data_IF_366764016509
#
_entry.id   IF_366764016509
#
_cell.length_a   1.000
_cell.length_b   1.000
_cell.length_c   1.000
_cell.angle_alpha   90.00
_cell.angle_beta   90.00
_cell.angle_gamma   90.00
#
_symmetry.space_group_name_H-M   'P 1'
#
loop_
_entity.id
_entity.type
_entity.pdbx_description
1 polymer ?
#
# COMPACT_ATOMS: atom_id res chain seq x y z
N UNK A 1 -2.31 43.88 -9.65
CA UNK A 1 -0.62 43.00 -9.56
C UNK A 1 -0.89 42.50 -11.34
N UNK A 2 0.12 42.77 -11.88
CA UNK A 2 -0.33 42.08 -13.18
C UNK A 2 0.49 41.02 -13.78
N UNK A 3 -0.53 40.11 -13.79
CA UNK A 3 -0.10 38.69 -14.32
C UNK A 3 1.02 38.81 -15.54
N UNK A 4 2.49 38.17 -15.80
CA UNK A 4 3.26 38.62 -16.79
C UNK A 4 2.69 37.94 -18.28
N UNK A 5 2.88 38.67 -19.54
CA UNK A 5 2.45 37.96 -20.40
C UNK A 5 2.84 36.79 -20.88
N UNK A 6 2.43 35.94 -20.89
CA UNK A 6 2.91 34.59 -21.71
C UNK A 6 3.33 35.03 -23.31
N UNK A 7 4.89 34.58 -23.29
CA UNK A 7 5.69 35.27 -24.39
C UNK A 7 5.65 33.99 -25.33
N UNK A 8 4.48 34.27 -26.23
CA UNK A 8 4.29 33.54 -28.05
C UNK A 8 5.13 33.38 -28.56
N UNK A 9 6.00 32.59 -28.58
CA UNK A 9 7.34 31.89 -29.88
C UNK A 9 6.90 31.14 -31.09
N UNK A 10 7.36 31.10 -32.26
CA UNK A 10 6.92 31.48 -33.49
C UNK A 10 5.33 30.25 -33.71
N UNK A 11 4.48 30.76 -34.52
CA UNK A 11 3.37 30.11 -34.54
C UNK A 11 3.24 28.66 -34.57
N UNK A 12 2.46 28.66 -33.24
CA UNK A 12 1.72 27.33 -32.68
C UNK A 12 2.75 26.66 -31.25
N UNK A 13 3.55 27.78 -30.89
CA UNK A 13 4.34 26.95 -29.84
C UNK A 13 4.47 28.28 -28.45
N UNK A 14 4.72 27.75 -27.30
CA UNK A 14 4.04 28.59 -25.66
C UNK A 14 5.88 28.14 -25.25
N UNK A 15 6.84 28.60 -24.36
CA UNK A 15 7.36 28.17 -23.46
C UNK A 15 6.99 27.30 -22.29
N UNK A 16 7.91 26.22 -22.39
CA UNK A 16 7.92 25.38 -21.22
C UNK A 16 7.71 26.19 -19.90
N UNK A 17 8.60 27.04 -19.73
CA UNK A 17 9.03 27.60 -17.99
C UNK A 17 7.62 28.21 -17.87
N UNK A 18 7.16 29.26 -18.80
CA UNK A 18 5.53 30.29 -18.58
C UNK A 18 4.35 29.26 -17.97
N UNK A 19 4.34 27.95 -18.88
CA UNK A 19 3.25 27.02 -18.52
C UNK A 19 3.90 26.42 -17.17
N UNK A 20 4.80 26.20 -16.68
CA UNK A 20 5.31 25.73 -15.45
C UNK A 20 5.30 26.36 -14.21
N UNK A 21 5.63 27.70 -14.49
CA UNK A 21 5.43 28.57 -13.38
C UNK A 21 3.37 29.11 -13.27
N UNK A 22 2.98 28.97 -14.69
CA UNK A 22 1.67 29.46 -14.53
C UNK A 22 1.01 28.14 -13.45
N UNK A 23 1.08 26.76 -13.96
CA UNK A 23 0.42 25.88 -13.29
C UNK A 23 1.16 25.84 -11.91
N UNK A 24 1.96 25.84 -11.44
CA UNK A 24 2.55 25.68 -10.47
C UNK A 24 2.17 27.45 -9.11
N UNK A 25 1.52 28.06 -9.82
CA UNK A 25 0.54 29.07 -9.26
C UNK A 25 -0.64 29.15 -9.10
N UNK A 26 -0.96 28.18 -9.84
CA UNK A 26 -2.55 27.52 -9.69
C UNK A 26 -2.59 25.99 -9.01
N UNK A 27 -1.46 25.65 -8.35
CA UNK A 27 -1.90 24.47 -7.58
C UNK A 27 -1.49 25.10 -6.42
N UNK A 28 -0.96 25.95 -6.28
CA UNK A 28 -0.61 26.50 -4.93
C UNK A 28 -1.81 27.48 -4.14
N UNK A 29 -2.34 28.20 -5.44
CA UNK A 29 -3.54 28.69 -4.62
C UNK A 29 -4.45 27.26 -4.68
N UNK A 30 -4.49 26.43 -5.18
CA UNK A 30 -6.13 25.08 -4.60
C UNK A 30 -5.33 24.65 -3.70
N UNK A 31 -3.84 25.28 -3.05
CA UNK A 31 -3.80 24.42 -1.45
C UNK A 31 -2.60 23.15 -1.84
N UNK A 32 -2.27 23.32 -3.17
CA UNK A 32 -1.62 21.45 -3.29
C UNK A 32 -0.30 22.08 -2.27
N UNK A 33 0.16 20.90 -2.14
CA UNK A 33 1.60 20.42 -0.99
C UNK A 33 2.98 20.85 -1.71
N UNK A 34 2.79 20.07 -2.90
CA UNK A 34 3.99 20.29 -3.76
C UNK A 34 3.83 20.71 -4.95
N UNK A 35 3.76 22.13 -5.28
CA UNK A 35 2.85 22.73 -6.44
C UNK A 35 3.85 22.91 -7.62
N UNK A 36 4.97 23.14 -6.99
CA UNK A 36 5.95 23.03 -8.07
C UNK A 36 6.36 21.30 -8.95
N UNK A 37 6.45 20.45 -8.11
CA UNK A 37 6.81 19.42 -8.47
C UNK A 37 5.32 18.57 -9.22
N UNK A 38 4.46 18.73 -9.25
CA UNK A 38 3.24 18.43 -9.39
C UNK A 38 3.12 18.82 -11.18
N UNK A 39 3.21 20.29 -10.92
CA UNK A 39 3.63 21.02 -12.51
C UNK A 39 4.77 20.24 -13.41
N UNK A 40 5.54 20.00 -12.69
CA UNK A 40 6.71 19.31 -13.68
C UNK A 40 6.18 18.02 -14.06
N UNK A 41 5.53 16.86 -12.71
CA UNK A 41 5.40 15.58 -13.08
C UNK A 41 4.46 15.61 -14.17
N UNK A 42 2.95 16.39 -14.13
CA UNK A 42 2.39 16.57 -15.02
C UNK A 42 2.57 17.18 -16.78
N UNK A 43 3.60 18.30 -16.29
CA UNK A 43 4.41 18.33 -17.82
C UNK A 43 5.23 17.27 -18.51
N UNK A 44 5.82 16.32 -17.88
CA UNK A 44 6.40 15.27 -17.62
C UNK A 44 5.86 14.55 -18.41
N UNK A 45 4.79 14.06 -18.09
CA UNK A 45 3.35 12.75 -18.55
C UNK A 45 3.28 13.32 -20.13
N UNK A 46 2.66 14.56 -20.29
CA UNK A 46 1.96 15.49 -21.27
C UNK A 46 3.20 14.72 -22.32
N UNK A 47 4.48 15.15 -21.97
CA UNK A 47 5.32 15.10 -23.22
C UNK A 47 6.12 13.95 -23.67
N UNK A 48 5.72 12.83 -22.76
CA UNK A 48 6.02 11.50 -22.71
C UNK A 48 7.59 11.32 -22.55
N UNK A 49 8.20 11.82 -21.68
CA UNK A 49 9.75 12.56 -21.09
C UNK A 49 9.90 12.48 -19.64
N UNK A 50 10.93 11.82 -18.68
CA UNK A 50 11.24 11.87 -17.84
C UNK A 50 11.29 13.79 -17.12
N UNK A 51 11.13 13.60 -15.99
CA UNK A 51 11.40 14.88 -15.24
C UNK A 51 12.55 15.80 -15.59
N UNK A 52 13.33 14.87 -15.49
CA UNK A 52 15.07 15.28 -15.53
C UNK A 52 14.98 16.19 -17.20
N UNK A 53 14.37 15.36 -17.91
CA UNK A 53 14.22 15.88 -18.87
C UNK A 53 14.00 17.13 -19.94
N UNK A 54 12.77 17.65 -19.05
CA UNK A 54 12.31 18.94 -19.00
C UNK A 54 13.22 20.65 -19.03
N UNK A 55 14.71 19.83 -18.68
CA UNK A 55 15.95 20.89 -18.50
C UNK A 55 16.16 21.28 -19.90
N UNK A 56 15.47 20.44 -20.93
CA UNK A 56 16.60 20.45 -22.10
C UNK A 56 14.74 20.85 -23.18
N UNK A 57 13.95 21.00 -22.51
CA UNK A 57 12.32 21.46 -23.59
C UNK A 57 12.65 23.46 -22.86
N UNK A 58 12.47 23.78 -24.21
CA UNK A 58 12.41 25.45 -24.17
C UNK A 58 10.89 25.82 -24.49
N UNK A 59 10.24 25.19 -25.54
CA UNK A 59 9.11 25.03 -25.90
C UNK A 59 8.56 24.06 -26.28
N UNK A 60 6.77 24.15 -26.15
CA UNK A 60 5.93 23.08 -26.17
C UNK A 60 4.71 23.40 -27.14
N UNK A 61 4.07 22.58 -28.06
CA UNK A 61 3.26 22.74 -28.84
C UNK A 61 2.27 23.15 -27.89
N UNK A 62 0.93 24.37 -28.64
CA UNK A 62 0.06 24.35 -28.30
C UNK A 62 -1.50 23.83 -27.80
N UNK A 63 -1.15 22.44 -28.10
CA UNK A 63 -1.79 21.16 -27.98
C UNK A 63 -1.35 20.93 -26.53
N UNK A 64 -0.07 20.55 -26.58
CA UNK A 64 0.75 19.99 -24.81
C UNK A 64 0.18 20.65 -24.14
N UNK A 65 0.28 21.64 -24.02
CA UNK A 65 0.13 23.12 -23.35
C UNK A 65 -1.51 23.04 -23.09
N UNK A 66 -2.22 22.65 -23.81
CA UNK A 66 -3.44 22.98 -23.79
C UNK A 66 -4.01 21.22 -22.51
N UNK A 67 -3.58 20.22 -22.57
CA UNK A 67 -3.59 19.40 -22.09
C UNK A 67 -3.02 19.49 -20.47
N UNK A 68 -1.44 19.49 -20.45
CA UNK A 68 -1.06 20.12 -19.34
C UNK A 68 -2.01 21.31 -18.50
N UNK A 69 -2.51 22.16 -18.93
CA UNK A 69 -3.53 23.28 -18.13
C UNK A 69 -4.82 22.38 -17.87
N UNK A 70 -5.08 21.51 -18.71
CA UNK A 70 -6.13 20.24 -18.69
C UNK A 70 -6.14 19.27 -17.08
N UNK A 71 -4.81 18.77 -17.00
CA UNK A 71 -4.72 18.14 -16.20
C UNK A 71 -4.40 18.61 -14.64
N UNK A 72 -3.97 20.26 -14.82
CA UNK A 72 -3.67 20.90 -13.80
C UNK A 72 -4.62 21.32 -13.16
N UNK A 73 -5.42 21.73 -13.87
CA UNK A 73 -7.08 22.06 -13.55
C UNK A 73 -7.80 20.78 -12.56
N UNK A 74 -7.62 19.63 -13.00
CA UNK A 74 -7.89 18.64 -12.27
C UNK A 74 -7.30 18.51 -11.30
N UNK A 75 -6.26 18.59 -11.16
CA UNK A 75 -5.13 18.55 -9.68
C UNK A 75 -5.65 19.24 -9.05
N UNK A 76 -5.76 21.06 -9.23
CA UNK A 76 -6.42 21.76 -8.21
C UNK A 76 -7.64 21.24 -7.89
N UNK A 77 -8.61 20.66 -8.71
CA UNK A 77 -9.68 20.25 -8.06
C UNK A 77 -9.36 19.03 -7.03
N UNK A 78 -8.27 18.47 -6.30
CA UNK A 78 -7.97 17.54 -5.96
C UNK A 78 -7.87 16.35 -6.05
N UNK A 79 -7.86 15.65 -7.18
CA UNK A 79 -7.68 14.85 -7.97
C UNK A 79 -6.15 14.55 -7.88
N UNK A 80 -5.77 13.00 -7.56
CA UNK A 80 -4.59 12.49 -6.94
C UNK A 80 -3.67 12.87 -8.64
N UNK A 81 -2.80 12.87 -8.00
CA UNK A 81 -1.69 13.53 -9.29
C UNK A 81 -1.26 12.19 -9.71
N UNK A 82 -1.52 10.97 -9.19
CA UNK A 82 -1.22 9.40 -9.68
C UNK A 82 -2.12 8.96 -10.39
N UNK A 83 -3.53 9.09 -9.89
CA UNK A 83 -4.51 9.12 -10.95
C UNK A 83 -4.59 10.25 -11.92
N UNK A 84 -4.34 11.27 -12.10
CA UNK A 84 -3.92 11.65 -13.39
C UNK A 84 -2.99 11.24 -14.38
N UNK A 85 -1.79 10.88 -13.55
CA UNK A 85 -0.37 10.49 -14.30
C UNK A 85 -0.67 9.08 -14.67
N UNK A 86 -1.26 8.16 -14.05
CA UNK A 86 -1.80 6.55 -14.16
C UNK A 86 -0.71 5.63 -13.14
N UNK A 87 0.48 5.98 -12.79
CA UNK A 87 1.37 5.55 -12.15
C UNK A 87 1.49 6.07 -10.79
N UNK A 88 2.46 5.72 -10.21
CA UNK A 88 2.67 5.31 -8.47
C UNK A 88 4.24 4.99 -8.45
N UNK A 89 5.86 5.59 -8.41
CA UNK A 89 6.39 4.79 -8.13
C UNK A 89 6.44 4.82 -7.11
N UNK A 90 7.00 2.61 -6.75
CA UNK A 90 6.76 2.24 -5.64
C UNK A 90 8.08 1.81 -5.49
N UNK A 91 9.28 1.57 -4.47
CA UNK A 91 10.44 1.52 -4.80
C UNK A 91 11.37 1.07 -6.22
N UNK A 92 11.21 0.01 -6.65
CA UNK A 92 12.14 0.22 -8.16
C UNK A 92 11.02 -0.05 -9.04
N UNK A 93 9.93 0.40 -8.94
CA UNK A 93 8.60 -0.25 -9.83
C UNK A 93 7.84 0.83 -9.95
N UNK A 94 7.32 0.91 -11.47
CA UNK A 94 6.02 1.97 -11.50
C UNK A 94 4.75 1.01 -11.56
N UNK A 95 4.19 2.06 -10.55
CA UNK A 95 2.66 1.01 -10.27
C UNK A 95 1.84 1.52 -10.85
N UNK A 96 0.67 0.46 -11.78
CA UNK A 96 -0.07 1.33 -12.63
C UNK A 96 -1.52 1.54 -11.34
N UNK A 97 -1.91 2.76 -11.08
CA UNK A 97 -3.09 3.25 -10.63
C UNK A 97 -4.17 3.99 -10.52
N UNK A 98 -5.18 4.40 -10.27
CA UNK A 98 -6.64 5.15 -10.95
C UNK A 98 -7.90 4.79 -9.70
N UNK A 99 -8.74 5.17 -9.93
CA UNK A 99 -10.02 4.93 -9.36
C UNK A 99 -10.60 3.55 -8.59
N UNK A 100 -10.73 3.77 -7.81
CA UNK A 100 -11.06 2.42 -7.01
C UNK A 100 -9.75 1.14 -6.28
N UNK A 101 -8.27 2.30 -6.66
CA UNK A 101 -7.40 1.32 -5.65
C UNK A 101 -6.58 2.45 -4.97
N UNK A 102 -6.16 2.12 -3.52
CA UNK A 102 -5.22 2.77 -2.89
C UNK A 102 -3.87 3.13 -3.41
N UNK A 103 -3.36 4.23 -3.60
CA UNK A 103 -2.37 5.18 -4.26
C UNK A 103 -0.93 4.34 -3.19
N UNK A 104 0.07 3.68 -3.98
CA UNK A 104 1.03 3.10 -3.03
C UNK A 104 1.59 4.63 -1.57
N UNK A 105 2.44 4.29 -0.71
CA UNK A 105 2.44 5.67 -0.19
C UNK A 105 4.44 5.02 0.10
N UNK A 106 4.96 6.00 0.02
CA UNK A 106 6.51 6.01 0.47
C UNK A 106 6.78 5.39 1.46
N UNK A 107 5.85 5.89 2.75
CA UNK A 107 5.85 5.14 4.36
C UNK A 107 5.74 3.49 3.73
N UNK A 108 4.87 2.78 3.01
CA UNK A 108 5.21 1.58 2.96
C UNK A 108 6.52 1.08 1.87
N UNK A 109 6.97 1.68 1.46
CA UNK A 109 8.27 1.36 1.27
C UNK A 109 9.20 0.43 2.44
N UNK A 110 9.07 1.31 3.60
CA UNK A 110 10.24 0.71 4.77
C UNK A 110 9.23 -0.55 5.54
N UNK A 111 8.17 -0.75 5.39
CA UNK A 111 7.84 -1.69 5.63
C UNK A 111 8.16 -3.40 5.05
N UNK A 112 8.07 -2.97 3.37
CA UNK A 112 8.94 -3.97 2.36
C UNK A 112 10.62 -3.84 2.82
N UNK A 113 11.11 -3.16 2.55
CA UNK A 113 12.45 -2.96 3.23
C UNK A 113 12.56 -3.75 4.59
N UNK A 114 12.46 -3.38 5.47
CA UNK A 114 12.41 -4.37 6.49
C UNK A 114 11.90 -6.01 5.99
N UNK A 115 10.83 -6.01 5.56
CA UNK A 115 10.77 -7.55 5.54
C UNK A 115 11.63 -8.04 4.61
N UNK A 116 12.04 -7.52 3.94
CA UNK A 116 13.58 -8.20 2.73
C UNK A 116 14.25 -8.37 3.99
N UNK A 117 14.67 -7.36 4.53
CA UNK A 117 15.99 -7.11 5.12
C UNK A 117 15.86 -8.77 5.91
N UNK A 118 14.68 -8.85 7.46
CA UNK A 118 14.64 -10.01 8.03
C UNK A 118 14.37 -11.36 7.60
N UNK A 119 13.95 -11.31 6.18
CA UNK A 119 13.26 -12.58 5.52
C UNK A 119 15.12 -13.07 5.13
N UNK A 120 16.18 -11.86 4.65
CA UNK A 120 17.17 -12.34 4.07
C UNK A 120 18.01 -12.53 5.39
N UNK A 121 18.08 -12.12 6.72
CA UNK A 121 18.69 -12.59 7.79
C UNK A 121 18.36 -14.06 8.14
N UNK A 122 17.42 -14.25 7.92
CA UNK A 122 16.57 -15.93 8.24
C UNK A 122 17.61 -17.03 7.50
N UNK A 123 18.23 -16.69 6.18
CA UNK A 123 18.85 -17.58 5.04
C UNK A 123 17.51 -18.46 4.52
N UNK A 124 16.59 -17.97 4.26
CA UNK A 124 15.61 -18.65 3.45
C UNK A 124 15.78 -18.69 2.17
N UNK A 125 15.96 -19.98 1.27
CA UNK A 125 16.38 -19.93 0.19
C UNK A 125 15.51 -19.46 -0.97
N UNK A 126 14.03 -19.99 -1.00
CA UNK A 126 12.96 -19.88 -1.53
C UNK A 126 11.78 -19.76 -0.57
N UNK A 127 11.41 -18.66 -0.10
CA UNK A 127 10.58 -18.26 0.89
C UNK A 127 9.21 -17.92 0.33
N UNK A 128 8.33 -18.62 1.04
CA UNK A 128 6.47 -18.48 0.75
C UNK A 128 6.75 -17.10 1.44
N UNK A 129 5.68 -15.99 0.87
CA UNK A 129 5.69 -14.63 1.25
C UNK A 129 4.05 -14.52 0.88
N UNK A 130 3.24 -13.73 2.16
CA UNK A 130 1.77 -13.90 1.50
C UNK A 130 1.84 -12.15 2.18
N UNK A 131 1.18 -11.44 1.17
CA UNK A 131 0.66 -10.09 1.07
C UNK A 131 -0.87 -9.83 1.06
N UNK A 132 -1.29 -9.87 2.13
CA UNK A 132 -2.71 -9.46 2.74
C UNK A 132 -3.03 -8.52 2.57
N UNK A 133 -4.55 -7.99 2.17
CA UNK A 133 -5.37 -6.55 1.47
C UNK A 133 -4.00 -6.22 0.46
N UNK A 134 -3.60 -6.56 -0.60
CA UNK A 134 -2.72 -6.07 -1.77
C UNK A 134 -2.87 -5.27 -2.46
N UNK A 135 -4.31 -4.56 -2.40
CA UNK A 135 -4.66 -3.63 -3.38
C UNK A 135 -4.14 -3.32 -4.60
N UNK A 136 -2.97 -2.21 -5.00
CA UNK A 136 -2.39 -2.71 -6.22
C UNK A 136 -1.20 -3.50 -6.55
N UNK A 137 -0.85 -4.00 -5.59
CA UNK A 137 -0.05 -4.75 -5.70
C UNK A 137 1.60 -4.55 -5.25
N UNK A 138 1.21 -2.96 -4.77
CA UNK A 138 2.85 -2.89 -4.44
C UNK A 138 3.47 -3.38 -3.73
N UNK A 139 3.26 -3.87 -2.82
CA UNK A 139 4.45 -5.04 -1.49
C UNK A 139 4.49 -6.23 -2.28
N UNK A 140 3.63 -6.64 -2.57
CA UNK A 140 3.74 -8.50 -3.33
C UNK A 140 4.72 -8.23 -4.53
N UNK A 141 4.63 -7.47 -5.75
CA UNK A 141 5.19 -6.83 -6.48
C UNK A 141 6.93 -6.62 -6.28
N UNK A 142 7.01 -5.34 -5.21
CA UNK A 142 8.46 -5.38 -4.45
C UNK A 142 9.27 -6.54 -3.96
N UNK A 143 8.42 -7.51 -3.73
CA UNK A 143 8.97 -8.83 -2.71
C UNK A 143 9.30 -9.97 -4.11
N UNK A 144 8.71 -10.11 -4.91
CA UNK A 144 8.92 -11.21 -6.24
C UNK A 144 10.34 -10.58 -6.58
N UNK A 145 10.44 -8.78 -6.90
CA UNK A 145 11.59 -8.51 -7.68
C UNK A 145 12.31 -8.39 -7.03
N UNK A 146 12.94 -7.72 -5.53
CA UNK A 146 13.78 -8.03 -4.72
C UNK A 146 13.92 -9.24 -3.89
N UNK A 147 13.42 -10.00 -3.73
CA UNK A 147 13.48 -11.49 -2.96
C UNK A 147 13.55 -12.68 -4.37
N UNK A 148 14.90 -13.08 -4.66
CA UNK A 148 15.47 -13.62 -5.55
C UNK A 148 14.73 -15.32 -4.95
N UNK A 149 13.96 -15.85 -5.73
CA UNK A 149 13.63 -17.33 -5.39
C UNK A 149 12.18 -17.38 -4.80
N UNK A 150 11.48 -16.32 -4.29
CA UNK A 150 10.47 -15.99 -3.05
C UNK A 150 9.18 -16.72 -3.92
N UNK A 151 8.20 -17.14 -3.37
CA UNK A 151 6.74 -17.87 -3.79
C UNK A 151 6.17 -16.74 -3.70
N UNK A 152 5.62 -15.73 -4.14
CA UNK A 152 4.55 -14.58 -3.16
C UNK A 152 3.51 -14.65 -3.92
N UNK A 153 2.31 -14.25 -2.83
CA UNK A 153 1.11 -14.52 -3.15
C UNK A 153 -0.02 -13.65 -2.75
N UNK A 154 -0.84 -13.19 -3.57
CA UNK A 154 -1.25 -11.45 -3.00
C UNK A 154 -2.80 -11.39 -2.84
N UNK A 155 -3.37 -11.37 -1.72
CA UNK A 155 -4.64 -11.18 -1.73
C UNK A 155 -5.02 -9.98 -1.62
N UNK A 156 -6.44 -9.98 -2.28
CA UNK A 156 -7.31 -8.62 -2.37
C UNK A 156 -8.67 -9.17 -2.17
N UNK A 157 -9.73 -8.50 -1.50
CA UNK A 157 -10.92 -8.54 -1.22
C UNK A 157 -11.86 -7.50 -2.49
N UNK A 158 -11.16 -6.39 -3.08
CA UNK A 158 -12.34 -5.68 -3.41
C UNK A 158 -12.33 -6.08 -5.08
N UNK A 159 -13.00 -5.98 -6.12
CA UNK A 159 -13.03 -6.88 -7.11
C UNK A 159 -12.03 -5.33 -7.91
N UNK A 160 -12.80 -3.75 -7.80
CA UNK A 160 -11.79 -3.13 -8.43
C UNK A 160 -10.67 -2.55 -8.17
N UNK A 161 -9.87 -2.84 -6.66
CA UNK A 161 -8.25 -3.55 -6.53
C UNK A 161 -8.24 -4.34 -7.07
N UNK A 162 -8.75 -5.60 -6.98
CA UNK A 162 -8.06 -6.79 -7.65
C UNK A 162 -7.55 -6.70 -9.26
N UNK A 163 -8.42 -6.16 -10.05
CA UNK A 163 -7.74 -5.51 -11.47
C UNK A 163 -7.14 -4.91 -11.81
N UNK A 164 -6.72 -3.99 -10.65
CA UNK A 164 -5.64 -3.22 -10.95
C UNK A 164 -3.75 -3.83 -10.15
N UNK A 165 -4.36 -5.17 -9.14
CA UNK A 165 -3.07 -5.93 -8.96
C UNK A 165 -3.22 -6.80 -10.43
N UNK A 166 -4.10 -7.65 -11.35
CA UNK A 166 -3.67 -8.81 -12.27
C UNK A 166 -3.30 -7.68 -12.93
N UNK A 167 -3.68 -6.23 -13.23
CA UNK A 167 -3.05 -5.40 -14.36
C UNK A 167 -1.32 -5.31 -14.00
N UNK A 168 -1.13 -4.72 -12.81
CA UNK A 168 0.09 -4.64 -12.52
C UNK A 168 1.10 -5.98 -12.68
N UNK A 169 0.39 -7.10 -12.16
CA UNK A 169 1.32 -8.65 -12.26
C UNK A 169 1.48 -8.86 -13.95
N UNK A 170 0.82 -8.45 -14.92
CA UNK A 170 0.42 -8.34 -16.24
C UNK A 170 1.62 -7.97 -16.45
N UNK A 171 1.73 -6.21 -16.15
CA UNK A 171 2.83 -5.30 -17.27
C UNK A 171 3.77 -5.73 -16.08
N UNK A 172 4.61 -6.32 -15.24
CA UNK A 172 5.65 -6.16 -14.67
C UNK A 172 6.04 -7.43 -15.15
N UNK A 173 5.46 -8.65 -15.68
CA UNK A 173 5.73 -10.02 -15.40
C UNK A 173 6.36 -10.63 -14.60
N UNK A 174 6.53 -10.21 -13.32
CA UNK A 174 6.31 -10.61 -12.26
C UNK A 174 5.85 -11.85 -11.94
N UNK A 175 6.43 -12.77 -11.26
CA UNK A 175 5.86 -14.34 -10.77
C UNK A 175 4.99 -14.04 -9.05
N UNK A 176 3.47 -13.62 -9.40
CA UNK A 176 2.87 -13.31 -8.56
C UNK A 176 1.61 -13.93 -8.60
N UNK A 177 1.07 -14.76 -7.62
CA UNK A 177 0.21 -15.62 -7.18
C UNK A 177 -0.90 -14.74 -6.56
N UNK A 178 -2.30 -14.41 -7.31
CA UNK A 178 -3.47 -13.47 -7.25
C UNK A 178 -4.40 -14.44 -6.67
N UNK A 179 -4.97 -13.84 -5.44
CA UNK A 179 -6.55 -14.36 -4.86
C UNK A 179 -7.27 -12.69 -4.91
N UNK A 180 -8.72 -13.79 -4.50
CA UNK A 180 -9.64 -12.93 -4.16
C UNK A 180 -10.16 -13.58 -3.00
N UNK A 181 -9.97 -12.99 -1.70
CA UNK A 181 -10.67 -13.56 -0.32
C UNK A 181 -10.46 -12.22 0.53
N UNK A 182 -11.40 -12.65 1.39
CA UNK A 182 -11.54 -11.48 2.90
C UNK A 182 -11.05 -12.41 3.82
N UNK A 183 -9.96 -11.04 4.41
CA UNK A 183 -9.36 -11.86 5.49
C UNK A 183 -9.72 -11.45 6.69
N UNK A 184 -10.66 -11.01 6.45
CA UNK A 184 -11.63 -10.65 7.79
C UNK A 184 -12.55 -12.27 8.05
N UNK A 185 -12.43 -12.67 7.12
CA UNK A 185 -13.41 -14.39 7.02
C UNK A 185 -12.41 -15.17 7.27
N UNK A 186 -12.55 -15.61 8.35
CA UNK A 186 -11.27 -16.80 9.09
C UNK A 186 -12.90 -18.35 8.60
N UNK A 187 -12.35 -18.63 8.14
CA UNK A 187 -12.97 -20.79 7.80
C UNK A 187 -13.80 -20.97 9.19
N UNK A 188 -15.07 -21.13 9.26
CA UNK A 188 -15.86 -21.92 9.97
C UNK A 188 -15.59 -21.58 11.38
N UNK A 189 -15.23 -20.19 11.91
CA UNK A 189 -14.83 -19.86 13.46
C UNK A 189 -15.75 -18.43 13.94
N UNK A 190 -16.66 -18.66 13.18
CA UNK A 190 -17.77 -17.03 13.63
C UNK A 190 -18.52 -17.39 14.66
N UNK A 191 -18.11 -17.12 16.19
CA UNK A 191 -19.36 -17.64 17.24
C UNK A 191 -20.98 -17.78 16.54
N UNK A 192 -21.69 -18.60 16.92
CA UNK A 192 -23.30 -19.16 16.23
C UNK A 192 -23.59 -17.27 16.82
N UNK A 193 -24.37 -16.76 15.55
CA UNK A 193 -25.25 -15.69 15.91
C UNK A 193 -24.27 -14.16 15.46
N UNK A 194 -23.03 -14.33 15.25
CA UNK A 194 -22.05 -13.70 14.93
C UNK A 194 -23.34 -13.00 13.14
N UNK A 195 -23.34 -12.02 12.97
CA UNK A 195 -23.91 -11.30 11.67
C UNK A 195 -23.02 -12.23 11.01
N UNK A 196 -23.22 -12.61 9.60
CA UNK A 196 -21.79 -12.27 8.89
C UNK A 196 -21.83 -11.48 8.34
N UNK A 197 -20.66 -10.76 8.23
CA UNK A 197 -20.26 -9.39 7.42
C UNK A 197 -20.55 -9.41 5.95
N UNK A 198 -22.34 -9.23 6.25
CA UNK A 198 -23.27 -8.79 4.81
C UNK A 198 -22.40 -7.01 4.90
N UNK A 199 -21.75 -7.38 3.33
CA UNK A 199 -21.07 -6.20 3.43
C UNK A 199 -22.38 -5.97 2.27
N UNK A 200 -23.15 -4.92 2.18
CA UNK A 200 -24.60 -4.29 1.40
C UNK A 200 -24.10 -4.52 -0.11
N UNK A 201 -24.82 -5.31 -0.66
CA UNK A 201 -23.83 -5.82 -2.41
C UNK A 201 -23.06 -6.39 -2.59
N UNK A 202 -22.27 -7.15 -1.93
CA UNK A 202 -21.26 -7.93 -2.43
C UNK A 202 -22.00 -9.46 -2.29
N UNK A 203 -21.59 -10.23 -3.16
CA UNK A 203 -21.88 -12.02 -3.42
C UNK A 203 -20.94 -12.26 -1.89
N UNK A 204 -21.21 -13.49 -1.82
CA UNK A 204 -20.81 -14.52 -1.28
C UNK A 204 -18.71 -14.51 -1.48
N UNK A 205 -18.30 -13.91 -0.70
CA UNK A 205 -17.03 -14.07 -0.74
C UNK A 205 -16.05 -15.17 -0.29
N UNK A 206 -14.81 -15.73 -0.49
CA UNK A 206 -14.69 -16.80 -0.16
C UNK A 206 -13.20 -15.88 1.19
N UNK A 207 -13.39 -16.76 2.09
CA UNK A 207 -12.46 -16.77 3.34
C UNK A 207 -11.09 -17.23 2.67
N UNK A 208 -9.80 -15.95 3.87
CA UNK A 208 -8.35 -16.26 3.20
C UNK A 208 -8.27 -17.31 3.55
N UNK A 209 -8.37 -18.10 4.62
CA UNK A 209 -7.79 -19.62 5.25
C UNK A 209 -8.30 -20.67 3.77
N UNK A 210 -9.61 -20.56 3.15
CA UNK A 210 -10.17 -21.27 2.29
C UNK A 210 -9.74 -21.15 1.14
N UNK A 211 -8.90 -20.00 0.55
CA UNK A 211 -8.30 -19.88 -0.46
C UNK A 211 -6.57 -20.22 -0.52
N UNK A 212 -5.99 -19.91 0.68
CA UNK A 212 -5.07 -20.28 1.00
C UNK A 212 -4.69 -21.44 1.71
N UNK A 213 -5.55 -22.36 1.72
CA UNK A 213 -5.72 -23.60 2.79
C UNK A 213 -4.33 -24.27 2.86
N UNK A 214 -3.63 -24.32 1.61
CA UNK A 214 -2.56 -25.53 1.47
C UNK A 214 -1.42 -24.88 1.91
N UNK A 215 -1.48 -23.65 2.41
CA UNK A 215 0.08 -22.72 2.81
C UNK A 215 -0.49 -22.11 4.81
N UNK A 216 -1.37 -23.31 4.75
CA UNK A 216 -1.31 -22.78 6.40
C UNK A 216 -0.20 -23.86 7.34
N UNK A 217 0.42 -22.82 7.92
CA UNK A 217 1.85 -23.32 8.79
C UNK A 217 2.71 -23.56 8.29
N UNK A 218 2.58 -22.93 6.81
CA UNK A 218 4.42 -22.95 5.72
C UNK A 218 4.85 -21.59 6.06
N UNK A 219 3.98 -20.77 5.74
CA UNK A 219 4.02 -19.36 5.31
C UNK A 219 5.17 -18.54 6.15
N UNK A 220 6.61 -18.28 5.26
CA UNK A 220 7.70 -17.54 5.67
C UNK A 220 7.75 -16.57 6.46
N UNK A 221 6.47 -15.37 5.25
CA UNK A 221 6.69 -13.84 5.59
C UNK A 221 5.15 -13.54 5.63
N UNK A 222 4.40 -13.35 6.51
CA UNK A 222 3.16 -12.17 6.36
C UNK A 222 3.49 -10.56 6.10
N UNK A 223 2.90 -10.43 5.53
CA UNK A 223 3.05 -8.78 5.23
C UNK A 223 1.97 -7.82 4.77
N UNK A 224 1.48 -6.71 5.49
CA UNK A 224 0.02 -6.58 5.24
C UNK A 224 0.22 -5.05 5.23
N UNK A 225 -0.65 -3.88 4.14
CA UNK A 225 -1.03 -2.92 4.93
C UNK A 225 -2.02 -2.57 4.75
N UNK A 226 -3.28 -3.12 6.04
CA UNK A 226 -4.92 -3.42 5.68
C UNK A 226 -5.11 -2.00 6.09
N UNK A 227 -6.23 -1.90 5.52
CA UNK A 227 -7.27 -0.56 6.37
C UNK A 227 -6.89 -0.32 8.26
N UNK A 228 -6.74 0.32 8.56
CA UNK A 228 -6.16 1.02 10.08
C UNK A 228 -6.50 2.68 10.45
N UNK A 229 -7.01 3.04 9.35
CA UNK A 229 -7.81 4.62 10.05
C UNK A 229 -8.69 4.62 10.40
N UNK A 230 -8.55 4.72 11.97
CA UNK A 230 -10.26 5.29 12.68
C UNK A 230 -11.03 5.92 12.50
N UNK A 231 -12.49 5.13 12.32
CA UNK A 231 -13.53 6.50 11.87
C UNK A 231 -13.50 7.74 12.42
N UNK A 232 -12.86 8.67 13.52
CA UNK A 232 -12.68 9.61 13.55
C UNK A 232 -11.94 10.25 13.22
N UNK A 233 -10.79 10.12 12.45
CA UNK A 233 -9.86 10.53 11.52
C UNK A 233 -10.49 10.78 10.41
N UNK A 234 -11.76 10.54 10.20
CA UNK A 234 -12.44 11.03 8.50
C UNK A 234 -12.43 12.44 8.10
N UNK A 235 -12.63 13.34 8.99
CA UNK A 235 -12.40 14.80 8.96
C UNK A 235 -10.88 15.19 8.83
N UNK A 236 -10.27 14.52 8.76
CA UNK A 236 -8.82 15.07 9.11
C UNK A 236 -7.92 14.28 8.00
N UNK A 237 -8.17 13.67 6.94
CA UNK A 237 -7.36 12.93 5.90
C UNK A 237 -7.83 14.20 4.79
N UNK A 238 -6.08 13.64 3.87
CA UNK A 238 -6.07 15.00 3.09
C UNK A 238 -7.50 15.05 2.15
N UNK A 239 -7.80 15.84 1.36
CA UNK A 239 -8.84 15.98 0.30
C UNK A 239 -8.56 15.08 -0.99
N UNK A 240 -7.42 14.53 -1.24
CA UNK A 240 -7.10 13.59 -2.33
C UNK A 240 -7.56 12.50 -1.53
N UNK A 241 -7.01 11.78 -0.42
CA UNK A 241 -7.72 10.51 0.19
C UNK A 241 -8.86 10.46 0.47
N UNK A 242 -9.80 11.22 1.53
CA UNK A 242 -11.21 11.25 2.01
C UNK A 242 -11.48 11.42 0.67
N UNK A 243 -11.72 11.87 -0.58
CA UNK A 243 -12.79 11.94 -2.16
C UNK A 243 -12.24 10.85 -3.18
N UNK A 244 -10.65 10.15 -3.39
CA UNK A 244 -10.34 9.50 -4.26
C UNK A 244 -9.92 8.24 -3.86
N UNK A 245 -9.81 8.11 -2.27
CA UNK A 245 -8.98 6.82 -2.13
C UNK A 245 -10.09 5.85 -1.68
N UNK A 246 -10.58 4.51 -1.91
CA UNK A 246 -11.29 3.48 -1.85
C UNK A 246 -11.45 3.47 -0.12
N UNK A 247 -13.34 4.03 0.33
CA UNK A 247 -13.37 4.10 1.82
C UNK A 247 -12.87 2.67 2.35
N UNK A 248 -13.11 1.43 1.31
CA UNK A 248 -12.77 -0.21 1.80
C UNK A 248 -10.83 -0.30 2.23
N UNK A 249 -10.03 0.82 1.74
CA UNK A 249 -8.59 0.55 1.53
C UNK A 249 -8.33 1.62 2.62
N UNK A 250 -9.44 2.40 3.25
CA UNK A 250 -8.64 3.49 4.39
C UNK A 250 -9.05 2.83 6.01
N UNK A 251 -10.80 2.91 6.25
CA UNK A 251 -10.64 2.26 7.37
C UNK A 251 -11.07 1.29 8.22
N UNK A 252 -10.49 1.05 8.87
CA UNK A 252 -10.09 -0.16 10.02
C UNK A 252 -11.07 0.39 10.90
N UNK A 253 -12.71 0.82 10.93
CA UNK A 253 -13.86 0.57 12.00
C UNK A 253 -13.46 1.61 13.20
N UNK A 254 -14.22 1.88 13.75
CA UNK A 254 -14.21 2.73 15.22
C UNK A 254 -13.27 2.96 16.02
N UNK A 255 -12.21 1.86 16.15
CA UNK A 255 -10.98 2.09 16.63
C UNK A 255 -9.60 2.10 15.74
N UNK A 256 -9.90 1.55 14.02
CA UNK A 256 -8.92 1.37 13.34
C UNK A 256 -8.54 0.14 13.54
N UNK A 257 -8.76 -0.61 14.05
CA UNK A 257 -8.18 -2.33 13.97
C UNK A 257 -8.91 -3.56 13.80
N UNK A 258 -10.31 -3.04 13.07
CA UNK A 258 -10.38 -4.62 12.46
C UNK A 258 -9.53 -5.12 11.30
N UNK A 259 -9.13 -4.35 10.33
CA UNK A 259 -7.90 -5.18 9.41
C UNK A 259 -6.97 -5.50 10.34
N UNK A 260 -5.89 -4.75 10.97
CA UNK A 260 -4.81 -5.74 11.85
C UNK A 260 -5.20 -6.58 12.68
N UNK A 261 -6.35 -6.77 13.32
CA UNK A 261 -7.21 -7.99 14.32
C UNK A 261 -7.59 -9.46 13.53
N UNK A 262 -7.71 -9.21 11.83
CA UNK A 262 -7.91 -9.69 10.69
C UNK A 262 -6.80 -10.49 10.36
N UNK A 263 -5.69 -9.56 10.02
CA UNK A 263 -4.64 -9.80 9.59
C UNK A 263 -3.98 -10.32 10.47
N UNK A 264 -3.41 -9.96 11.66
CA UNK A 264 -3.07 -11.03 12.71
C UNK A 264 -3.30 -12.64 12.80
N UNK A 265 -4.75 -12.98 12.73
CA UNK A 265 -5.36 -13.87 13.41
C UNK A 265 -4.98 -14.78 12.09
N UNK A 266 -5.35 -14.42 10.59
CA UNK A 266 -5.00 -14.85 9.38
C UNK A 266 -3.34 -15.28 9.30
N UNK A 267 -2.28 -14.51 9.63
CA UNK A 267 -1.13 -14.69 10.04
C UNK A 267 -0.99 -15.74 11.09
N UNK A 268 -1.43 -15.94 11.99
CA UNK A 268 -1.29 -17.09 13.03
C UNK A 268 -1.16 -18.31 12.57
N UNK A 269 -2.23 -18.61 11.89
CA UNK A 269 -2.81 -19.02 10.84
C UNK A 269 -2.09 -20.41 9.89
N UNK A 270 -1.61 -18.75 9.01
CA UNK A 270 -0.58 -19.14 7.65
C UNK A 270 0.79 -19.36 8.51
N UNK A 271 1.38 -18.59 9.47
CA UNK A 271 2.91 -18.46 9.32
C UNK A 271 3.31 -19.99 9.98
N UNK A 272 4.35 -20.60 9.57
CA UNK A 272 5.43 -21.53 9.80
C UNK A 272 5.83 -21.52 11.55
N UNK A 273 6.30 -22.18 12.35
CA UNK A 273 6.87 -21.94 13.41
C UNK A 273 8.15 -21.35 13.34
N UNK A 274 8.56 -20.14 13.74
CA UNK A 274 9.33 -19.00 13.49
C UNK A 274 9.44 -17.65 12.62
N UNK A 275 7.76 -18.26 11.85
CA UNK A 275 7.69 -17.16 10.69
C UNK A 275 7.69 -15.92 10.97
N UNK A 276 7.60 -14.60 10.20
CA UNK A 276 7.69 -13.16 10.24
C UNK A 276 5.66 -12.92 9.84
N UNK A 277 6.07 -11.80 10.83
CA UNK A 277 4.53 -10.70 10.09
C UNK A 277 5.43 -9.41 10.22
N UNK A 278 5.00 -8.78 9.35
CA UNK A 278 5.16 -7.15 9.20
C UNK A 278 3.79 -6.49 8.51
N UNK A 279 3.49 -5.41 9.86
CA UNK A 279 2.44 -5.22 9.30
C UNK A 279 1.86 -3.78 9.73
N UNK A 280 1.92 -3.18 8.34
CA UNK A 280 1.99 -1.47 8.77
C UNK A 280 0.26 -0.92 9.58
N UNK A 281 0.40 -0.37 10.12
CA UNK A 281 -0.50 0.20 11.42
C UNK A 281 -0.68 1.90 11.32
N UNK A 282 -1.76 2.73 11.64
CA UNK A 282 -1.82 4.12 12.15
C UNK A 282 -0.78 4.60 13.36
N UNK A 283 -0.34 5.49 12.65
CA UNK A 283 0.43 6.54 13.86
C UNK A 283 0.07 6.73 15.14
N UNK A 284 -0.75 6.92 15.53
CA UNK A 284 -1.74 6.35 16.86
C UNK A 284 -1.84 5.56 17.47
N UNK A 285 -1.47 3.84 16.77
CA UNK A 285 -1.17 2.68 16.61
C UNK A 285 -0.28 2.13 17.10
N UNK A 286 0.82 3.12 17.83
CA UNK A 286 2.37 2.15 18.25
C UNK A 286 2.19 1.40 19.23
N UNK A 287 1.57 1.33 20.41
CA UNK A 287 0.87 0.84 21.45
C UNK A 287 -0.26 -0.56 21.57
N UNK A 288 -1.05 0.32 20.55
CA UNK A 288 -2.32 -0.90 20.41
C UNK A 288 -1.88 -2.48 19.61
N UNK A 289 -1.34 -2.02 18.95
CA UNK A 289 -1.07 -2.96 17.71
C UNK A 289 0.06 -4.11 18.28
N UNK A 290 1.05 -3.74 18.95
CA UNK A 290 2.31 -4.46 19.53
C UNK A 290 1.22 -4.96 21.03
N UNK A 291 0.56 -4.29 21.59
CA UNK A 291 -0.45 -5.38 22.20
C UNK A 291 -1.05 -5.84 21.84
N UNK A 292 -2.18 -5.77 20.84
CA UNK A 292 -2.77 -6.38 20.06
C UNK A 292 -2.05 -8.61 20.41
N UNK A 293 -0.51 -8.15 19.91
CA UNK A 293 0.11 -9.05 19.59
C UNK A 293 0.52 -10.18 20.60
N UNK A 294 0.97 -8.70 21.55
CA UNK A 294 1.06 -9.57 23.20
C UNK A 294 -0.10 -10.17 24.29
N UNK A 295 -1.09 -9.44 24.04
CA UNK A 295 -2.09 -10.52 24.62
C UNK A 295 -2.69 -11.49 24.30
N UNK A 296 -2.70 -12.15 23.43
CA UNK A 296 -3.19 -13.20 23.23
C UNK A 296 -4.58 -12.81 22.16
N UNK A 297 -4.48 -13.61 21.53
CA UNK A 297 -6.12 -13.88 20.55
C UNK A 297 -6.94 -15.12 20.74
N UNK A 298 -7.27 -15.13 19.35
CA UNK A 298 -8.21 -16.26 19.00
C UNK A 298 -7.26 -17.45 18.90
N UNK A 299 -5.96 -17.37 18.68
CA UNK A 299 -4.77 -18.31 18.21
C UNK A 299 -4.59 -19.11 19.54
N UNK A 300 -4.16 -20.20 19.28
CA UNK A 300 -3.85 -21.30 20.66
C UNK A 300 -2.17 -20.98 20.62
N UNK A 301 -1.79 -20.36 19.58
CA UNK A 301 -0.18 -20.17 19.58
C UNK A 301 0.07 -18.71 20.59
N UNK A 302 1.70 -18.02 19.99
CA UNK A 302 2.19 -16.81 21.08
C UNK A 302 2.79 -16.41 19.77
N UNK A 303 2.71 -14.69 20.01
CA UNK A 303 3.59 -13.83 19.37
C UNK A 303 5.13 -13.70 20.07
N UNK A 304 6.09 -13.32 19.59
CA UNK A 304 7.26 -12.96 20.23
C UNK A 304 7.66 -12.14 19.09
N UNK A 305 8.99 -11.43 19.70
CA UNK A 305 9.80 -10.48 19.08
C UNK A 305 9.08 -9.16 18.73
N UNK A 306 8.16 -9.06 19.34
CA UNK A 306 7.18 -7.91 18.58
C UNK A 306 8.21 -6.69 19.13
N UNK A 307 8.31 -5.62 18.09
CA UNK A 307 9.11 -4.64 17.88
C UNK A 307 8.45 -3.61 16.92
N UNK A 308 7.67 -2.73 17.69
CA UNK A 308 7.31 -1.52 16.45
C UNK A 308 8.38 -0.84 16.32
N UNK A 309 8.03 0.50 14.84
CA UNK A 309 9.14 0.85 14.27
C UNK A 309 8.41 2.04 13.72
N UNK A 310 9.03 3.02 13.85
CA UNK A 310 8.91 4.60 13.50
C UNK A 310 9.30 4.80 12.14
N UNK A 311 8.44 5.53 10.96
CA UNK A 311 8.73 5.60 9.89
C UNK A 311 10.28 7.30 9.73
N UNK A 312 10.75 7.47 8.67
CA UNK A 312 11.68 8.44 8.77
C UNK A 312 11.47 9.88 9.61
N UNK A 313 9.89 9.75 9.95
CA UNK A 313 9.61 11.12 10.69
C UNK A 313 9.45 11.20 11.48
N UNK A 314 9.94 9.95 12.64
CA UNK A 314 9.81 9.45 13.93
C UNK A 314 8.65 9.29 14.55
N UNK A 315 7.45 8.86 13.72
CA UNK A 315 6.02 8.36 13.78
C UNK A 315 5.90 7.04 13.61
N UNK A 316 5.81 6.37 14.65
CA UNK A 316 5.65 5.12 14.21
C UNK A 316 4.49 4.59 13.02
N UNK A 317 4.42 3.41 12.28
CA UNK A 317 4.18 2.89 11.28
C UNK A 317 4.10 1.46 11.41
N UNK A 318 5.17 0.55 11.26
CA UNK A 318 5.02 -0.84 11.33
C UNK A 318 5.21 -1.75 12.52
N UNK A 319 4.54 -2.99 12.48
CA UNK A 319 5.26 -3.68 13.62
C UNK A 319 5.34 -4.13 13.02
N UNK A 320 6.69 -5.71 13.71
CA UNK A 320 7.24 -6.52 13.39
C UNK A 320 6.96 -7.70 14.55
N UNK A 321 6.28 -8.83 14.26
CA UNK A 321 6.47 -10.18 15.35
C UNK A 321 7.14 -11.47 14.35
N UNK A 322 7.52 -12.46 15.47
CA UNK A 322 7.43 -13.68 14.84
C UNK A 322 6.27 -14.96 15.46
N UNK A 323 5.97 -15.86 15.15
CA UNK A 323 4.82 -16.92 15.51
C UNK A 323 5.33 -18.05 16.03
N UNK A 324 4.85 -18.56 17.18
CA UNK A 324 5.07 -19.88 18.00
C UNK A 324 3.98 -20.81 17.71
N UNK A 325 3.59 -21.76 16.93
CA UNK A 325 2.75 -22.50 17.44
C UNK A 325 2.54 -23.15 18.89
N UNK A 326 1.27 -23.57 18.67
CA UNK A 326 0.92 -24.14 20.25
C UNK A 326 1.98 -25.31 20.33
N UNK A 327 2.13 -26.38 21.02
CA UNK A 327 2.59 -27.55 20.98
C UNK A 327 3.89 -27.53 20.99
N UNK A 328 4.80 -26.94 20.20
CA UNK A 328 6.41 -26.62 20.40
C UNK A 328 6.80 -25.65 20.67
N UNK A 329 7.55 -25.78 22.03
CA UNK A 329 8.11 -25.26 23.13
C UNK A 329 9.54 -24.12 22.01
N UNK A 330 9.81 -22.94 22.00
CA UNK A 330 10.49 -22.15 21.53
C UNK A 330 11.89 -22.82 20.89
N UNK A 331 11.85 -22.58 20.13
CA UNK A 331 13.61 -23.26 19.56
C UNK A 331 14.71 -22.12 20.18
N UNK A 332 15.12 -22.45 21.12
CA UNK A 332 16.31 -21.77 21.49
C UNK A 332 16.11 -22.00 23.50
N UNK A 333 14.69 -22.54 23.82
CA UNK A 333 14.64 -23.08 25.49
C UNK A 333 15.54 -24.07 26.08
N UNK A 334 16.55 -24.85 25.23
CA UNK A 334 16.92 -25.88 25.96
C UNK A 334 18.21 -25.08 27.05
N UNK A 335 18.06 -25.76 28.56
CA UNK A 335 18.16 -25.00 29.52
C UNK A 335 19.38 -24.62 29.67
N UNK A 336 19.71 -23.61 30.11
CA UNK A 336 21.10 -23.12 31.14
C UNK A 336 20.72 -23.36 32.55
N UNK A 337 20.76 -24.90 32.68
CA UNK A 337 20.98 -25.55 33.90
C UNK A 337 22.12 -25.44 34.36
N UNK A 338 22.52 -24.24 35.16
CA UNK A 338 23.85 -25.00 36.24
C UNK A 338 23.78 -24.25 37.50
#
# INVERSE_FOLDING_TARGET
MKIPPTAVTPEGQVTLAGELAAAAARLAAAGVASPRGDAEQLAAHVLDVSRGRLALVEVISTSAAQELRHLVERRADRVPLQHLTGLAGFRRLDIAVGPGVFIPRPETEWVVEEAIRLLRASGAVRPICVDLCAGSGAIALSLADEVRGAEVHAVELEPAALDWLRRNVGRTGLPVRVHQADVGVIGAGLPPGSPPATRAGAGPVDGVLSVLAELAGRVDLVVSNPPYLPDHERSRVEPEVGRHDPPAALWGGPDGLDGPRAVVTAAAELLRPGGLLVMEHADEHGQAVPSLLASGGPWSGSWFDIVDHPDLAGRDRFVTARWDPPGRGRPGSAGEDV
#
